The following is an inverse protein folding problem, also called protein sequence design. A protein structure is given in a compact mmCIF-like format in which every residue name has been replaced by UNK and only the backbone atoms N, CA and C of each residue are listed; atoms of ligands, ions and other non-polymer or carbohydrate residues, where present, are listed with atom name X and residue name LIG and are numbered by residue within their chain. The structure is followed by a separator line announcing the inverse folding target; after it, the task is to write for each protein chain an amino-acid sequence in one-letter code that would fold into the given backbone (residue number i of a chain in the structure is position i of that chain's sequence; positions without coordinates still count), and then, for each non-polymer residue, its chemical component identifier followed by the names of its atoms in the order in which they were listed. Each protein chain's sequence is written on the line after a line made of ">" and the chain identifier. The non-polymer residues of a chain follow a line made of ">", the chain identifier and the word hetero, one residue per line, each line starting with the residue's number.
data_IF_182266007066
#
_entry.id   IF_182266007066
#
_cell.length_a   1.000
_cell.length_b   1.000
_cell.length_c   1.000
_cell.angle_alpha   90.00
_cell.angle_beta   90.00
_cell.angle_gamma   90.00
#
_symmetry.space_group_name_H-M   'P 1'
#
loop_
_entity.id
_entity.type
_entity.pdbx_description
1 polymer ?
#
# COMPACT_ATOMS: atom_id res chain seq x y z
N UNK A 1 -4.11 3.86 -71.54
CA UNK A 1 -5.21 3.49 -70.83
C UNK A 1 -4.15 2.13 -69.36
N UNK A 2 -3.66 3.08 -68.58
CA UNK A 2 -2.95 2.40 -67.60
C UNK A 2 -3.62 1.93 -66.26
N UNK A 3 -3.83 0.92 -66.18
CA UNK A 3 -4.75 0.61 -64.83
C UNK A 3 -3.32 0.38 -64.02
N UNK A 4 -3.78 1.05 -62.82
CA UNK A 4 -3.44 0.85 -61.45
C UNK A 4 -4.05 0.38 -60.11
N UNK A 5 -3.86 -0.92 -60.60
CA UNK A 5 -4.80 -2.24 -59.44
C UNK A 5 -3.76 -2.65 -58.47
N UNK A 6 -2.87 -1.84 -57.41
CA UNK A 6 -1.94 -3.08 -56.91
C UNK A 6 -1.55 -1.94 -55.81
N UNK A 7 -2.31 -0.88 -55.14
CA UNK A 7 -1.74 -0.24 -54.59
C UNK A 7 -2.44 -0.08 -52.60
N UNK A 8 -3.50 -0.72 -52.56
CA UNK A 8 -3.89 -1.32 -51.10
C UNK A 8 -4.12 -2.60 -50.26
N UNK A 9 -3.05 -3.56 -50.55
CA UNK A 9 -2.72 -4.52 -50.00
C UNK A 9 -1.96 -5.18 -48.85
N UNK A 10 -0.99 -3.60 -49.02
CA UNK A 10 -0.12 -3.98 -47.35
C UNK A 10 -0.61 -2.70 -47.09
N UNK A 11 -1.48 -3.02 -45.33
CA UNK A 11 -2.26 -2.21 -44.21
C UNK A 11 -0.95 -2.33 -43.55
N UNK A 12 0.03 -1.36 -43.06
CA UNK A 12 1.39 -1.59 -42.84
C UNK A 12 1.03 -2.16 -40.93
N UNK A 13 1.47 -3.09 -40.84
CA UNK A 13 0.98 -3.04 -39.25
C UNK A 13 1.34 -2.06 -38.30
N UNK A 14 1.04 -1.74 -37.80
CA UNK A 14 1.24 0.17 -36.83
C UNK A 14 2.16 -0.55 -35.98
N UNK A 15 3.33 -0.34 -35.89
CA UNK A 15 4.35 -0.75 -34.62
C UNK A 15 3.35 -0.18 -33.53
N UNK A 16 3.60 -0.64 -32.43
CA UNK A 16 2.49 -0.37 -31.08
C UNK A 16 3.76 0.87 -30.84
N UNK A 17 2.90 2.26 -30.91
CA UNK A 17 3.66 3.30 -29.96
C UNK A 17 3.63 3.00 -28.50
N UNK A 18 5.08 2.26 -28.53
CA UNK A 18 5.38 2.73 -26.83
C UNK A 18 5.59 4.30 -26.67
N UNK A 19 4.69 4.71 -26.55
CA UNK A 19 4.55 6.51 -25.86
C UNK A 19 5.10 6.03 -24.87
N UNK A 20 6.64 6.15 -24.15
CA UNK A 20 7.11 6.56 -23.21
C UNK A 20 6.92 7.54 -22.11
N UNK A 21 6.40 8.82 -23.06
CA UNK A 21 5.90 10.70 -22.03
C UNK A 21 4.65 10.16 -21.38
N UNK A 22 4.44 9.70 -20.12
CA UNK A 22 3.47 9.08 -19.49
C UNK A 22 3.75 8.20 -18.43
N UNK A 23 3.91 9.36 -17.25
CA UNK A 23 3.45 8.68 -15.89
C UNK A 23 3.60 7.09 -16.04
N UNK A 24 4.37 6.89 -15.54
CA UNK A 24 4.68 5.28 -15.19
C UNK A 24 3.30 4.70 -14.21
N UNK A 25 2.36 5.68 -14.11
CA UNK A 25 1.39 4.94 -13.08
C UNK A 25 0.27 4.44 -14.13
N UNK A 26 0.04 4.91 -15.50
CA UNK A 26 -0.62 4.10 -16.03
C UNK A 26 -1.03 2.70 -16.04
N UNK A 27 0.48 1.81 -15.58
CA UNK A 27 0.37 0.48 -15.95
C UNK A 27 -0.29 0.00 -14.53
N UNK A 28 -0.23 0.35 -13.56
CA UNK A 28 -0.87 -0.02 -12.41
C UNK A 28 -2.26 0.42 -12.22
N UNK A 29 -2.70 1.69 -12.91
CA UNK A 29 -4.15 2.22 -12.72
C UNK A 29 -4.99 2.12 -13.95
N UNK A 30 -4.36 1.77 -14.94
CA UNK A 30 -4.86 2.29 -16.27
C UNK A 30 -5.62 0.73 -15.98
N UNK A 31 -6.59 1.43 -17.97
CA UNK A 31 -7.57 0.60 -18.32
C UNK A 31 -6.87 -0.40 -19.17
N UNK A 32 -7.27 -1.94 -19.26
CA UNK A 32 -7.01 -3.07 -19.64
C UNK A 32 -6.83 -2.71 -20.87
N UNK A 33 -6.32 -3.64 -21.94
CA UNK A 33 -6.15 -3.71 -23.18
C UNK A 33 -7.98 -3.53 -23.84
N UNK A 34 -8.84 -4.24 -22.36
CA UNK A 34 -10.28 -4.61 -22.89
C UNK A 34 -11.50 -3.18 -22.51
N UNK A 35 -10.60 -1.82 -22.09
CA UNK A 35 -11.39 -1.00 -21.70
C UNK A 35 -12.00 -0.51 -20.51
N UNK A 36 -11.66 -1.86 -19.33
CA UNK A 36 -11.66 -1.65 -17.85
C UNK A 36 -11.50 -1.47 -17.19
N UNK A 37 -11.67 -0.16 -16.34
CA UNK A 37 -11.08 0.16 -15.08
C UNK A 37 -10.69 -1.00 -14.01
N UNK A 38 -9.24 -1.28 -13.84
CA UNK A 38 -9.48 -2.38 -12.92
C UNK A 38 -8.71 -1.58 -11.16
N UNK A 39 -9.25 -1.62 -10.39
CA UNK A 39 -8.82 -0.84 -8.80
C UNK A 39 -8.80 -2.72 -8.20
N UNK A 40 -8.33 -2.41 -7.06
CA UNK A 40 -8.20 -3.48 -5.98
C UNK A 40 -9.50 -4.19 -5.48
N UNK A 41 -10.88 -3.09 -5.58
CA UNK A 41 -11.81 -3.60 -5.20
C UNK A 41 -12.59 -4.67 -6.47
N UNK A 42 -12.21 -4.07 -7.38
CA UNK A 42 -13.22 -4.65 -8.60
C UNK A 42 -11.74 -5.87 -8.89
N UNK A 43 -10.84 -6.13 -8.74
CA UNK A 43 -9.77 -6.97 -8.85
C UNK A 43 -10.52 -8.32 -7.93
N UNK A 44 -10.15 -7.80 -6.85
CA UNK A 44 -10.91 -8.82 -5.70
C UNK A 44 -12.38 -9.44 -6.14
N UNK A 45 -13.10 -9.18 -7.02
CA UNK A 45 -14.03 -9.87 -7.26
C UNK A 45 -13.43 -10.93 -8.41
N UNK A 46 -12.38 -10.55 -8.60
CA UNK A 46 -12.23 -12.08 -9.43
C UNK A 46 -11.51 -13.03 -8.78
N UNK A 47 -11.93 -14.56 -8.77
CA UNK A 47 -11.84 -15.35 -7.44
C UNK A 47 -10.40 -15.69 -7.22
N UNK A 48 -9.82 -16.00 -8.69
CA UNK A 48 -8.49 -16.54 -9.10
C UNK A 48 -7.32 -15.15 -8.15
N UNK A 49 -7.66 -13.84 -8.22
CA UNK A 49 -7.05 -13.44 -7.64
C UNK A 49 -7.38 -13.23 -5.95
N UNK A 50 -8.64 -13.22 -5.79
CA UNK A 50 -9.01 -13.41 -4.52
C UNK A 50 -8.37 -14.15 -3.66
N UNK A 51 -8.56 -15.59 -4.54
CA UNK A 51 -7.87 -16.81 -3.94
C UNK A 51 -6.06 -16.47 -3.81
N UNK A 52 -5.55 -15.81 -4.40
CA UNK A 52 -3.86 -15.54 -4.21
C UNK A 52 -3.72 -14.23 -3.42
N UNK A 53 -4.34 -13.57 -3.38
CA UNK A 53 -3.95 -12.90 -2.34
C UNK A 53 -3.98 -13.28 -0.84
N UNK A 54 -5.18 -13.94 -0.43
CA UNK A 54 -5.79 -14.63 0.36
C UNK A 54 -4.63 -15.89 1.21
N UNK A 55 -4.48 -16.57 -0.09
CA UNK A 55 -3.24 -17.98 0.31
C UNK A 55 -1.42 -16.91 0.75
N UNK A 56 -1.34 -15.98 0.07
CA UNK A 56 -0.13 -15.41 0.51
C UNK A 56 -0.18 -14.36 1.87
N UNK A 57 -1.32 -13.62 1.74
CA UNK A 57 -1.58 -13.11 3.00
C UNK A 57 -1.59 -13.83 4.49
N UNK A 58 -2.58 -14.93 4.15
CA UNK A 58 -2.53 -16.21 5.17
C UNK A 58 -1.39 -17.00 5.98
N UNK A 59 -0.43 -17.38 4.32
CA UNK A 59 0.74 -18.19 4.73
C UNK A 59 1.84 -16.94 5.43
N UNK A 60 2.04 -15.54 4.85
CA UNK A 60 2.82 -14.72 5.63
C UNK A 60 2.15 -14.46 6.87
N UNK A 61 1.06 -14.27 7.63
CA UNK A 61 0.36 -14.05 8.47
C UNK A 61 0.61 -15.49 9.97
N UNK A 62 0.57 -16.89 9.41
CA UNK A 62 0.71 -17.72 9.80
C UNK A 62 2.32 -17.89 10.41
N UNK A 63 3.51 -17.34 10.00
CA UNK A 63 4.90 -17.31 10.52
C UNK A 63 4.61 -16.56 11.37
N UNK A 64 4.89 -16.79 12.76
CA UNK A 64 5.38 -16.05 14.30
C UNK A 64 6.65 -15.31 13.91
N UNK A 65 6.30 -13.44 14.21
CA UNK A 65 7.50 -12.70 14.63
C UNK A 65 8.13 -12.49 15.67
N UNK A 66 9.37 -12.89 15.85
CA UNK A 66 10.35 -13.25 16.93
C UNK A 66 11.03 -12.48 16.55
N UNK A 67 11.06 -11.18 18.14
CA UNK A 67 12.23 -10.51 18.34
C UNK A 67 13.40 -11.11 18.93
N UNK A 68 14.27 -10.42 18.25
CA UNK A 68 15.70 -11.15 18.95
C UNK A 68 16.56 -9.84 19.52
N UNK A 69 17.55 -10.45 20.85
CA UNK A 69 18.54 -9.32 21.08
C UNK A 69 19.84 -10.28 20.68
N UNK A 70 20.71 -9.07 20.12
CA UNK A 70 22.66 -9.70 20.00
C UNK A 70 22.71 -9.98 21.63
N UNK A 71 23.66 -11.19 22.04
CA UNK A 71 24.39 -11.06 22.86
C UNK A 71 25.80 -10.45 22.57
N UNK A 72 26.84 -10.37 23.42
CA UNK A 72 28.05 -9.81 23.50
C UNK A 72 28.95 -10.68 23.08
N UNK A 73 28.80 -11.88 23.46
CA UNK A 73 29.29 -13.29 22.37
C UNK A 73 29.33 -13.55 21.13
N UNK A 74 28.24 -12.63 20.29
CA UNK A 74 27.59 -12.52 19.15
C UNK A 74 26.37 -13.97 18.99
N UNK A 75 26.20 -14.36 19.66
CA UNK A 75 25.09 -14.88 19.69
C UNK A 75 23.60 -14.31 19.20
N UNK A 76 22.41 -14.94 19.13
CA UNK A 76 21.07 -14.38 19.60
C UNK A 76 20.17 -15.34 20.11
N UNK A 77 19.27 -14.29 21.20
CA UNK A 77 18.49 -14.64 21.90
C UNK A 77 17.25 -14.14 21.88
N UNK A 78 15.82 -14.68 22.25
CA UNK A 78 14.68 -14.62 22.07
C UNK A 78 14.68 -12.94 23.37
N UNK A 79 14.14 -12.24 22.50
CA UNK A 79 14.31 -10.96 23.86
C UNK A 79 12.60 -10.69 24.34
N UNK A 80 12.05 -11.81 25.20
CA UNK A 80 10.59 -11.51 25.47
C UNK A 80 10.25 -10.71 26.38
N UNK A 81 11.39 -10.06 27.10
CA UNK A 81 11.25 -8.94 27.94
C UNK A 81 11.06 -7.81 27.30
N UNK A 82 11.42 -7.80 25.91
CA UNK A 82 10.91 -6.38 25.32
C UNK A 82 9.76 -6.23 24.97
N UNK A 83 8.93 -4.76 25.57
CA UNK A 83 8.00 -4.08 25.27
C UNK A 83 7.11 -4.42 23.95
N UNK A 84 8.23 -4.62 22.68
CA UNK A 84 7.31 -4.84 21.65
C UNK A 84 7.51 -6.30 20.38
N UNK A 85 7.73 -7.11 21.63
CA UNK A 85 7.61 -8.20 21.75
C UNK A 85 5.87 -9.01 21.80
N UNK A 86 5.41 -8.42 22.74
CA UNK A 86 4.26 -9.05 23.18
C UNK A 86 3.13 -8.20 21.65
N UNK A 87 3.12 -6.79 21.12
CA UNK A 87 2.42 -6.05 20.61
C UNK A 87 2.59 -6.84 19.11
N UNK A 88 4.09 -7.16 18.76
CA UNK A 88 4.63 -7.89 17.59
C UNK A 88 4.28 -9.35 17.38
N UNK A 89 4.46 -10.22 18.35
CA UNK A 89 3.61 -11.93 18.30
C UNK A 89 2.70 -12.40 19.35
N UNK A 90 1.79 -10.97 19.63
CA UNK A 90 0.90 -11.94 20.39
C UNK A 90 -0.37 -10.02 19.90
N UNK A 91 -0.43 -9.86 20.39
CA UNK A 91 -1.44 -9.00 20.14
C UNK A 91 -1.35 -7.08 20.08
N UNK A 92 -1.22 -6.59 18.46
CA UNK A 92 -0.73 -5.47 18.26
C UNK A 92 -1.78 -4.32 18.48
N UNK A 93 -2.93 -4.78 19.29
CA UNK A 93 -3.98 -3.73 19.70
C UNK A 93 -4.88 -4.66 20.05
N UNK A 94 -6.23 -3.72 21.32
CA UNK A 94 -6.95 -4.34 21.61
C UNK A 94 -8.65 -5.39 20.74
N UNK A 95 -8.18 -5.31 19.44
CA UNK A 95 -9.43 -5.32 18.80
C UNK A 95 -8.76 -6.32 17.55
N UNK A 96 -7.32 -6.60 17.24
CA UNK A 96 -6.92 -8.05 16.47
C UNK A 96 -5.98 -8.30 17.24
N UNK A 97 -5.70 -9.95 16.78
CA UNK A 97 -4.24 -10.97 17.29
C UNK A 97 -2.92 -10.16 16.31
N UNK A 98 -2.00 -10.51 16.05
CA UNK A 98 -1.02 -10.57 15.23
C UNK A 98 -1.36 -11.49 14.30
N UNK A 99 -1.56 -12.21 14.09
CA UNK A 99 -2.52 -13.18 12.85
C UNK A 99 -3.14 -12.25 11.93
N UNK A 100 -3.96 -11.74 12.44
CA UNK A 100 -4.69 -10.80 11.79
C UNK A 100 -4.02 -9.56 11.15
N UNK A 101 -3.54 -8.81 12.22
CA UNK A 101 -2.46 -7.94 11.50
C UNK A 101 -1.68 -7.99 10.43
N UNK A 102 -1.33 -9.13 10.35
CA UNK A 102 0.15 -9.33 9.38
C UNK A 102 -0.85 -9.65 8.36
N UNK A 103 -1.81 -10.50 8.45
CA UNK A 103 -2.79 -11.06 7.06
C UNK A 103 -3.41 -9.21 6.50
N UNK A 104 -3.49 -8.55 7.36
CA UNK A 104 -4.34 -7.04 6.74
C UNK A 104 -2.85 -6.60 6.00
N UNK A 105 -1.94 -6.49 6.89
CA UNK A 105 -0.81 -5.79 6.21
C UNK A 105 -0.44 -6.42 4.96
N UNK A 106 0.17 -7.39 4.90
CA UNK A 106 0.03 -8.40 3.70
C UNK A 106 -0.69 -8.17 2.40
N UNK A 107 -2.28 -7.95 3.05
CA UNK A 107 -3.08 -7.64 1.58
C UNK A 107 -2.90 -6.26 1.13
N UNK A 108 -2.79 -5.61 2.38
CA UNK A 108 -2.40 -4.35 1.82
C UNK A 108 -1.41 -4.00 1.11
N UNK A 109 -0.07 -4.47 1.02
CA UNK A 109 0.78 -4.91 0.18
C UNK A 109 0.77 -5.40 -0.58
N UNK A 110 -0.28 -6.57 -1.33
CA UNK A 110 -0.39 -6.72 -2.49
C UNK A 110 -0.99 -6.52 -3.57
N UNK A 111 -2.32 -6.17 -2.40
CA UNK A 111 -3.14 -4.82 -3.37
C UNK A 111 -3.21 -3.35 -4.14
N UNK A 112 -2.09 -2.74 -3.14
CA UNK A 112 -1.59 -1.77 -3.18
C UNK A 112 -0.26 -1.34 -3.22
N UNK A 113 0.90 -2.21 -2.91
CA UNK A 113 1.82 -2.14 -3.29
C UNK A 113 2.62 -1.38 -1.82
N UNK A 114 2.00 -0.98 -1.17
CA UNK A 114 2.18 -0.83 0.15
C UNK A 114 1.17 -1.00 1.36
N UNK A 115 1.91 -1.23 2.89
CA UNK A 115 1.34 -1.68 4.01
C UNK A 115 1.58 -0.45 4.51
N UNK A 116 0.44 0.13 5.90
CA UNK A 116 0.90 1.49 6.70
C UNK A 116 -0.15 1.19 8.41
N UNK A 117 0.76 1.24 9.39
CA UNK A 117 0.16 1.08 10.30
C UNK A 117 0.33 2.62 11.11
N UNK A 118 -0.34 2.55 12.04
CA UNK A 118 -0.63 4.09 12.88
C UNK A 118 0.37 2.72 14.17
N UNK A 119 1.66 4.00 14.66
CA UNK A 119 2.35 3.59 15.82
C UNK A 119 1.02 4.90 16.84
N UNK A 120 0.52 3.97 17.90
CA UNK A 120 -0.03 4.49 18.90
C UNK A 120 1.06 4.62 20.33
N UNK A 121 1.28 5.93 20.80
CA UNK A 121 2.26 6.12 21.83
C UNK A 121 1.46 6.42 23.00
N UNK A 122 1.84 5.93 24.72
CA UNK A 122 1.33 6.51 25.74
C UNK A 122 2.25 8.15 25.88
N UNK A 123 1.46 8.77 27.29
CA UNK A 123 2.19 9.95 27.78
C UNK A 123 3.94 9.54 27.88
N UNK A 124 4.22 8.60 28.48
CA UNK A 124 5.64 8.39 28.47
C UNK A 124 6.58 8.07 27.28
N UNK A 125 5.60 7.91 26.02
CA UNK A 125 6.42 7.96 24.34
C UNK A 125 6.89 6.52 23.84
N UNK A 126 5.92 5.37 24.90
CA UNK A 126 5.98 3.78 24.46
C UNK A 126 4.76 3.72 23.61
N UNK A 127 5.33 2.92 23.23
CA UNK A 127 4.41 1.92 21.88
C UNK A 127 3.47 1.50 22.64
N UNK A 128 2.31 1.42 22.56
CA UNK A 128 1.23 0.75 23.68
C UNK A 128 0.20 0.18 22.54
N UNK A 129 -0.21 0.34 21.37
CA UNK A 129 -0.77 -0.14 19.82
C UNK A 129 -0.51 0.00 18.80
N UNK A 130 -0.79 -0.66 17.64
CA UNK A 130 -0.45 -1.11 16.39
C UNK A 130 -1.71 -0.79 15.11
N UNK A 131 -2.30 0.35 14.80
CA UNK A 131 -3.22 0.22 14.15
C UNK A 131 -3.41 0.03 12.46
N UNK A 132 -3.72 -0.71 11.55
CA UNK A 132 -3.41 -0.78 10.09
C UNK A 132 -4.60 0.54 9.71
N UNK A 133 -3.44 1.21 8.50
CA UNK A 133 -4.18 1.95 7.82
C UNK A 133 -4.63 1.84 6.57
N UNK A 134 -5.69 1.75 6.14
CA UNK A 134 -6.29 2.11 4.60
C UNK A 134 -4.85 2.69 3.27
N UNK A 135 -4.36 2.14 2.70
CA UNK A 135 -3.60 2.60 1.94
C UNK A 135 -3.87 3.63 0.58
N UNK A 136 -5.23 3.37 0.30
CA UNK A 136 -5.89 4.35 -0.96
C UNK A 136 -6.06 5.69 -0.40
N UNK A 137 -5.96 5.67 1.46
CA UNK A 137 -6.43 6.80 1.64
C UNK A 137 -4.96 7.39 2.44
N UNK A 138 -4.04 6.91 1.82
CA UNK A 138 -2.79 7.48 2.29
C UNK A 138 -1.92 8.10 1.29
N UNK A 139 -1.62 9.51 1.50
CA UNK A 139 -0.62 10.43 0.53
C UNK A 139 0.51 10.18 1.33
N UNK A 140 1.89 10.33 0.60
CA UNK A 140 2.97 10.40 1.05
C UNK A 140 3.80 11.06 0.57
N UNK A 141 4.36 12.45 1.19
CA UNK A 141 5.28 13.08 -0.14
C UNK A 141 5.98 14.25 0.83
N UNK A 142 6.90 15.14 0.65
CA UNK A 142 7.95 15.80 1.33
C UNK A 142 7.50 17.12 1.30
N UNK A 143 8.16 17.68 2.34
CA UNK A 143 7.85 19.16 2.50
C UNK A 143 8.98 19.88 1.68
N UNK A 144 8.90 21.25 1.78
CA UNK A 144 9.93 22.30 1.25
C UNK A 144 11.51 22.04 1.46
N UNK A 145 11.54 21.40 2.76
CA UNK A 145 12.77 20.70 3.27
C UNK A 145 13.46 19.45 2.64
N UNK A 146 12.64 18.69 2.12
CA UNK A 146 12.48 17.13 1.94
C UNK A 146 12.20 16.09 3.00
N UNK A 147 11.63 16.69 4.02
CA UNK A 147 11.20 15.84 5.15
C UNK A 147 10.46 14.81 4.61
N UNK A 148 10.40 13.64 4.94
CA UNK A 148 9.14 12.78 4.55
C UNK A 148 7.58 13.26 5.42
N UNK A 149 6.41 13.30 5.25
CA UNK A 149 5.38 13.57 5.72
C UNK A 149 4.22 12.55 5.84
N UNK A 150 3.57 12.18 6.21
CA UNK A 150 1.83 11.23 5.57
C UNK A 150 0.96 12.06 6.07
N UNK A 151 -0.05 12.00 4.73
CA UNK A 151 -1.43 12.49 5.27
C UNK A 151 -2.25 11.51 4.84
N UNK A 152 -2.85 11.45 5.64
CA UNK A 152 -4.61 10.19 6.12
C UNK A 152 -5.71 10.95 5.72
N UNK A 153 -6.48 10.51 4.62
CA UNK A 153 -7.85 11.28 4.74
C UNK A 153 -8.87 10.29 5.81
N UNK A 154 -9.48 10.92 6.30
CA UNK A 154 -10.27 10.12 7.32
C UNK A 154 -11.39 10.87 7.06
N UNK A 155 -12.59 9.79 7.25
CA UNK A 155 -14.57 10.29 6.81
C UNK A 155 -14.94 9.96 8.13
N UNK A 156 -15.10 11.11 8.62
CA UNK A 156 -16.45 11.11 9.15
C UNK A 156 -17.57 9.99 9.31
N UNK A 157 -18.28 9.50 10.37
CA UNK A 157 -18.45 7.55 10.35
C UNK A 157 -20.11 8.28 9.98
N UNK A 158 -20.79 9.59 10.54
CA UNK A 158 -21.72 10.00 9.98
C UNK A 158 -22.49 10.24 8.65
N UNK A 159 -21.40 10.03 7.98
CA UNK A 159 -21.49 10.50 5.98
C UNK A 159 -21.41 8.91 5.41
N UNK A 160 -22.13 7.88 6.22
CA UNK A 160 -21.86 6.84 5.97
C UNK A 160 -23.20 5.81 5.21
N UNK A 161 -24.29 6.50 5.61
CA UNK A 161 -25.45 6.31 5.09
C UNK A 161 -26.04 6.85 3.90
N UNK A 162 -25.11 7.16 2.80
CA UNK A 162 -25.38 6.72 1.30
C UNK A 162 -26.58 7.60 0.85
N UNK A 163 -26.95 8.99 1.18
CA UNK A 163 -28.64 9.31 1.56
C UNK A 163 -27.95 10.91 0.72
N UNK A 164 -26.75 11.39 0.71
CA UNK A 164 -26.39 12.14 0.27
C UNK A 164 -25.36 12.00 -0.99
N UNK A 165 -25.53 11.76 -2.23
CA UNK A 165 -24.83 11.43 -3.39
C UNK A 165 -23.83 12.24 -3.84
N UNK A 166 -22.93 12.48 -2.56
CA UNK A 166 -21.65 13.53 -2.63
C UNK A 166 -20.71 12.94 -2.27
N UNK A 167 -19.82 12.75 -3.26
CA UNK A 167 -18.27 12.11 -3.62
C UNK A 167 -17.83 11.38 -1.93
N UNK A 168 -17.17 10.67 -1.71
CA UNK A 168 -16.52 10.86 -0.13
C UNK A 168 -15.10 10.73 0.10
N UNK A 169 -15.25 11.81 -1.09
CA UNK A 169 -13.96 12.25 -0.81
C UNK A 169 -14.09 14.06 -0.30
N UNK A 170 -15.56 14.31 -0.40
CA UNK A 170 -15.67 16.03 -0.61
C UNK A 170 -15.39 15.96 1.08
N UNK A 171 -16.03 14.99 2.42
CA UNK A 171 -15.49 15.54 3.15
C UNK A 171 -14.87 14.93 4.25
N UNK A 172 -13.56 14.49 3.71
CA UNK A 172 -12.86 13.82 4.21
C UNK A 172 -11.90 14.75 5.00
N UNK A 173 -11.48 14.66 6.21
CA UNK A 173 -10.44 15.49 7.43
C UNK A 173 -9.43 14.98 6.97
N UNK A 174 -8.14 16.20 6.58
CA UNK A 174 -6.80 15.12 6.45
C UNK A 174 -6.26 15.11 7.30
N UNK A 175 -5.78 13.98 7.96
CA UNK A 175 -4.72 14.52 8.94
C UNK A 175 -3.14 13.81 8.78
N UNK A 176 -2.01 14.82 8.94
CA UNK A 176 -0.67 14.62 8.87
C UNK A 176 -0.47 14.05 10.01
N UNK A 177 0.35 13.13 9.38
CA UNK A 177 1.23 11.89 10.56
C UNK A 177 2.40 12.19 10.37
N UNK A 178 2.89 12.36 11.63
CA UNK A 178 4.25 12.41 11.43
C UNK A 178 5.04 10.86 11.11
N UNK A 179 6.41 11.01 10.63
CA UNK A 179 7.18 9.73 9.90
C UNK A 179 7.92 8.72 11.28
N UNK A 180 7.43 9.27 12.66
CA UNK A 180 7.78 8.13 13.57
C UNK A 180 6.50 7.83 14.10
N UNK A 181 5.56 8.21 14.01
CA UNK A 181 3.66 7.39 14.70
C UNK A 181 3.28 6.52 13.26
N UNK A 182 4.31 5.97 12.11
CA UNK A 182 3.71 5.23 11.13
C UNK A 182 4.78 4.51 10.58
N UNK A 183 4.72 3.11 10.80
CA UNK A 183 5.02 2.17 10.14
C UNK A 183 4.71 1.62 8.50
N UNK A 184 5.53 2.09 8.05
CA UNK A 184 5.29 2.13 6.45
C UNK A 184 6.37 1.38 5.85
N UNK A 185 5.20 0.04 5.65
CA UNK A 185 6.00 -1.09 4.92
C UNK A 185 5.91 -1.26 2.97
N UNK A 186 7.30 -0.80 2.14
CA UNK A 186 7.02 -0.26 0.95
C UNK A 186 7.16 -1.48 0.20
N UNK A 187 6.36 -1.53 -0.86
CA UNK A 187 7.03 -3.05 -1.88
C UNK A 187 7.90 -2.58 -3.05
N UNK A 188 8.15 -3.61 -3.60
CA UNK A 188 9.43 -3.30 -4.43
C UNK A 188 9.40 -2.25 -5.52
N UNK A 189 7.94 -1.53 -5.95
CA UNK A 189 7.60 -0.67 -6.72
C UNK A 189 8.41 1.19 -6.12
N UNK A 190 7.51 0.76 -4.52
CA UNK A 190 7.91 2.59 -3.81
C UNK A 190 9.19 2.40 -3.63
N UNK A 191 10.29 1.99 -3.84
CA UNK A 191 11.49 2.29 -3.47
C UNK A 191 12.28 3.49 -4.33
N UNK A 192 12.03 3.23 -5.26
CA UNK A 192 12.41 4.54 -6.55
C UNK A 192 12.11 5.63 -6.20
N UNK A 193 11.12 5.96 -5.44
CA UNK A 193 10.17 7.17 -5.49
C UNK A 193 10.74 8.19 -4.32
N UNK A 194 11.09 7.72 -3.37
CA UNK A 194 11.19 8.17 -2.08
C UNK A 194 12.83 8.56 -2.38
N UNK A 195 13.45 8.30 -3.04
CA UNK A 195 14.74 8.36 -3.55
C UNK A 195 15.25 9.71 -4.61
N UNK A 196 14.38 10.31 -4.88
CA UNK A 196 14.94 11.11 -6.53
C UNK A 196 13.77 12.07 -6.52
N UNK A 197 13.51 13.21 -6.23
CA UNK A 197 13.74 14.28 -6.72
C UNK A 197 14.64 15.72 -6.16
N UNK A 198 16.02 15.00 -6.00
CA UNK A 198 16.86 16.45 -5.96
C UNK A 198 17.04 16.80 -7.65
N UNK A 199 16.41 17.41 -8.11
CA UNK A 199 17.52 18.39 -9.37
C UNK A 199 17.06 20.32 -9.10
N UNK A 200 18.23 20.44 -8.63
CA UNK A 200 18.83 21.82 -8.98
C UNK A 200 18.31 22.34 -9.79
#
# INVERSE_FOLDING_TARGET
>A
MRMKLFGKLFRGRDAPSNSTAGSGYGFFWGSTASGKRVNARSALQMTAVYSCVRILSEAVAGLPLQFYRYNDNGGKEKAVDHPLYFLLHDEPNPEMTSFVFRETLMTHLLLWGNAYSQIIRNGKGEIVALYPLMPDRMTVDRDEHGRLYYEYLVYDVDDVDGRTGTDPKANGKIVRLHPVDVLHIPGRGCRRRLSGSGRV
#
